data_IF_418013362159
#
_entry.id   IF_418013362159
#
_cell.length_a   1.000
_cell.length_b   1.000
_cell.length_c   1.000
_cell.angle_alpha   90.00
_cell.angle_beta   90.00
_cell.angle_gamma   90.00
#
_symmetry.space_group_name_H-M   'P 1'
#
loop_
_entity.id
_entity.type
_entity.pdbx_description
1 polymer ?
#
# COMPACT_ATOMS: atom_id res chain seq x y z
N UNK A 1 -9.51 -13.40 4.57
CA UNK A 1 -10.03 -13.70 3.22
C UNK A 1 -8.74 -13.51 2.74
N UNK A 2 -8.43 -14.48 1.90
CA UNK A 2 -7.43 -14.32 0.51
C UNK A 2 -7.67 -13.36 -0.51
N UNK A 3 -7.28 -12.49 -0.57
CA UNK A 3 -7.98 -11.88 -1.17
C UNK A 3 -6.90 -11.99 -2.58
N UNK A 4 -7.65 -11.72 -3.79
CA UNK A 4 -6.77 -11.63 -5.23
C UNK A 4 -5.97 -10.43 -5.34
N UNK A 5 -5.04 -10.27 -5.47
CA UNK A 5 -4.26 -8.74 -5.50
C UNK A 5 -4.78 -8.39 -7.06
N UNK A 6 -5.40 -7.92 -7.48
CA UNK A 6 -5.64 -6.95 -8.32
C UNK A 6 -3.88 -5.95 -8.82
N UNK A 7 -3.66 -5.77 -9.71
CA UNK A 7 -2.65 -4.41 -9.74
C UNK A 7 -3.02 -3.39 -10.05
N UNK A 8 -3.84 -2.98 -9.28
CA UNK A 8 -3.87 -1.30 -9.40
C UNK A 8 -3.06 -0.24 -9.94
N UNK A 9 -1.40 -0.19 -9.74
CA UNK A 9 -0.74 0.77 -9.50
C UNK A 9 -0.17 0.31 -11.11
N UNK A 10 0.04 -0.78 -11.78
CA UNK A 10 -0.12 -1.05 -13.13
C UNK A 10 -1.09 -0.50 -14.13
N UNK A 11 -2.15 -0.93 -13.74
CA UNK A 11 -3.01 -0.70 -13.98
C UNK A 11 -3.69 1.25 -14.67
N UNK A 12 -2.82 1.88 -13.31
CA UNK A 12 -3.30 3.24 -13.31
C UNK A 12 -2.43 3.85 -14.70
N UNK A 13 -1.24 3.20 -14.51
CA UNK A 13 -0.06 3.50 -15.74
C UNK A 13 -0.20 2.96 -17.40
N UNK A 14 -0.87 2.03 -17.36
CA UNK A 14 -1.37 1.33 -18.14
C UNK A 14 -2.32 2.40 -19.17
N UNK A 15 -3.19 2.90 -18.53
CA UNK A 15 -4.35 3.55 -18.50
C UNK A 15 -3.53 5.08 -19.52
N UNK A 16 -2.54 5.26 -18.51
CA UNK A 16 -2.21 6.95 -19.07
C UNK A 16 -1.21 6.39 -19.87
N UNK A 17 -0.98 5.30 -20.07
CA UNK A 17 -0.03 5.29 -21.61
C UNK A 17 -1.00 4.68 -22.53
N UNK A 18 -2.35 4.66 -22.73
CA UNK A 18 -2.70 4.35 -23.69
C UNK A 18 -3.58 5.83 -24.10
N UNK A 19 -3.78 6.52 -23.28
CA UNK A 19 -4.44 8.18 -23.16
C UNK A 19 -3.32 9.06 -23.84
N UNK A 20 -1.95 8.36 -23.58
CA UNK A 20 -0.95 9.07 -24.59
C UNK A 20 -0.40 8.31 -26.02
N UNK A 21 -1.49 7.29 -26.03
CA UNK A 21 -1.12 7.24 -27.59
C UNK A 21 -0.34 5.39 -27.65
N UNK A 22 -0.35 5.26 -26.69
CA UNK A 22 1.00 3.62 -26.77
C UNK A 22 0.22 2.67 -26.12
N UNK A 23 0.27 1.62 -27.53
CA UNK A 23 -0.15 0.32 -27.50
C UNK A 23 0.28 -0.05 -25.90
N UNK A 24 -0.57 -1.30 -25.06
CA UNK A 24 -0.10 -1.79 -23.70
C UNK A 24 -0.88 -2.96 -23.41
N UNK A 25 -0.29 -4.05 -23.23
CA UNK A 25 -0.85 -5.35 -22.71
C UNK A 25 -0.34 -5.49 -21.45
N UNK A 26 -1.19 -5.39 -20.62
CA UNK A 26 -0.93 -5.20 -18.91
C UNK A 26 -0.99 -7.33 -18.82
N UNK A 27 0.06 -7.55 -17.98
CA UNK A 27 0.71 -9.12 -17.71
C UNK A 27 0.03 -9.52 -16.46
N UNK A 28 -0.59 -10.05 -15.69
CA UNK A 28 -0.52 -9.85 -14.08
C UNK A 28 -0.09 -11.74 -14.02
N UNK A 29 1.01 -11.71 -13.19
CA UNK A 29 1.98 -12.92 -13.29
C UNK A 29 1.39 -13.60 -12.18
N UNK A 30 0.44 -12.37 -11.04
CA UNK A 30 -0.42 -13.59 -9.73
C UNK A 30 -1.04 -14.69 -10.51
N UNK A 31 -1.60 -14.75 -11.64
CA UNK A 31 -2.82 -15.59 -12.18
C UNK A 31 -2.25 -16.91 -13.16
N UNK A 32 -0.65 -16.40 -13.19
CA UNK A 32 0.19 -17.37 -14.44
C UNK A 32 0.38 -18.00 -13.38
N UNK A 33 0.26 -19.88 -14.75
CA UNK A 33 0.44 -20.88 -13.76
C UNK A 33 2.16 -21.30 -13.92
N UNK A 34 2.77 -20.68 -14.57
CA UNK A 34 4.37 -20.81 -14.48
C UNK A 34 4.22 -19.57 -15.43
N UNK A 35 5.30 -18.24 -14.44
CA UNK A 35 5.49 -17.39 -14.62
C UNK A 35 6.77 -17.25 -16.28
N UNK A 36 7.46 -18.21 -16.49
CA UNK A 36 8.38 -17.92 -17.57
C UNK A 36 7.76 -17.98 -18.64
N UNK A 37 6.44 -19.16 -18.89
CA UNK A 37 6.14 -19.19 -20.18
C UNK A 37 5.03 -18.39 -20.31
N UNK A 38 4.98 -17.57 -19.13
CA UNK A 38 3.47 -16.69 -19.37
C UNK A 38 4.51 -15.04 -19.93
N UNK A 39 5.15 -14.91 -19.69
CA UNK A 39 6.87 -13.92 -19.91
C UNK A 39 6.69 -13.91 -21.33
N UNK A 40 7.23 -15.23 -21.86
CA UNK A 40 7.66 -15.80 -23.06
C UNK A 40 6.57 -15.38 -24.09
N UNK A 41 5.38 -16.10 -23.54
CA UNK A 41 4.11 -16.09 -24.72
C UNK A 41 3.89 -14.37 -24.59
N UNK A 42 4.01 -13.74 -24.15
CA UNK A 42 3.75 -12.36 -23.66
C UNK A 42 4.33 -11.27 -24.81
N UNK A 43 5.57 -11.72 -24.77
CA UNK A 43 7.02 -11.11 -25.08
C UNK A 43 6.95 -11.46 -26.78
N UNK A 44 6.88 -12.38 -26.97
CA UNK A 44 6.63 -13.13 -28.28
C UNK A 44 5.45 -12.44 -29.21
N UNK A 45 4.50 -12.71 -28.58
CA UNK A 45 3.19 -11.92 -29.03
C UNK A 45 3.08 -10.17 -29.30
N UNK A 46 3.59 -9.84 -28.30
CA UNK A 46 3.27 -8.79 -28.43
C UNK A 46 4.42 -7.37 -29.10
N UNK A 47 5.61 -8.01 -28.60
CA UNK A 47 7.06 -7.51 -28.84
C UNK A 47 7.07 -6.28 -28.60
N UNK A 48 7.32 -6.24 -27.11
CA UNK A 48 7.40 -5.46 -26.87
C UNK A 48 9.00 -4.14 -27.05
N UNK A 49 8.65 -2.45 -26.75
CA UNK A 49 10.07 -1.92 -27.35
C UNK A 49 10.13 -1.22 -25.51
N UNK A 50 8.93 -1.48 -24.97
CA UNK A 50 9.47 -0.99 -23.49
C UNK A 50 8.73 -2.07 -22.42
N UNK A 51 9.75 -2.61 -21.64
CA UNK A 51 8.76 -3.43 -20.16
C UNK A 51 9.25 -2.50 -18.93
N UNK A 52 7.73 -2.65 -18.76
CA UNK A 52 7.63 -2.32 -17.15
C UNK A 52 7.11 -3.26 -16.14
N UNK A 53 7.76 -3.29 -15.31
CA UNK A 53 7.56 -4.22 -14.04
C UNK A 53 7.49 -3.47 -12.41
N UNK A 54 6.07 -3.29 -11.85
CA UNK A 54 6.06 -3.26 -11.10
C UNK A 54 6.36 -3.93 -9.68
N UNK A 55 7.23 -3.75 -8.50
CA UNK A 55 7.35 -3.94 -7.36
C UNK A 55 6.43 -3.65 -6.47
N UNK A 56 5.41 -4.18 -6.15
CA UNK A 56 4.63 -3.85 -5.07
C UNK A 56 5.25 -3.84 -3.57
N UNK A 57 5.77 -5.27 -3.25
CA UNK A 57 5.98 -5.31 -1.95
C UNK A 57 7.85 -5.85 -1.67
N UNK A 58 8.32 -5.30 -1.17
CA UNK A 58 9.94 -5.57 -0.64
C UNK A 58 9.90 -6.83 0.20
N UNK A 59 8.88 -7.26 1.10
CA UNK A 59 9.34 -8.41 2.12
C UNK A 59 7.60 -8.20 2.76
N UNK A 60 7.28 -9.17 3.27
CA UNK A 60 6.29 -9.33 3.99
C UNK A 60 6.20 -8.82 5.66
N UNK A 61 7.05 -7.89 6.24
CA UNK A 61 6.97 -7.78 6.87
C UNK A 61 7.04 -8.61 8.40
N UNK A 62 7.09 -9.14 8.38
CA UNK A 62 6.90 -10.50 9.43
C UNK A 62 8.81 -10.83 10.16
N UNK A 63 8.71 -10.49 11.26
CA UNK A 63 9.97 -10.14 11.69
C UNK A 63 10.19 -11.59 12.15
N UNK A 64 9.33 -13.03 12.60
CA UNK A 64 9.85 -14.16 13.45
C UNK A 64 10.11 -14.77 11.91
N UNK A 65 9.25 -14.33 10.70
CA UNK A 65 9.45 -15.70 9.44
C UNK A 65 9.66 -14.81 8.04
N UNK A 66 11.08 -13.54 8.00
CA UNK A 66 10.89 -12.40 7.36
C UNK A 66 11.12 -12.84 5.90
N UNK A 67 10.06 -12.95 4.77
CA UNK A 67 10.24 -12.99 3.22
C UNK A 67 10.57 -12.04 2.69
N UNK A 68 11.80 -12.14 1.97
CA UNK A 68 12.34 -11.50 0.87
C UNK A 68 12.07 -11.45 -0.74
N UNK A 69 11.20 -10.66 -0.87
CA UNK A 69 10.24 -11.09 -1.73
C UNK A 69 11.02 -10.73 -3.28
N UNK A 70 11.85 -9.64 -3.47
CA UNK A 70 12.78 -9.58 -4.80
C UNK A 70 13.41 -10.45 -5.49
N UNK A 71 13.98 -11.96 -4.93
CA UNK A 71 14.55 -12.62 -5.79
C UNK A 71 13.66 -13.01 -7.14
N UNK A 72 12.05 -13.08 -6.67
CA UNK A 72 11.46 -13.67 -7.61
C UNK A 72 11.59 -12.62 -8.72
N UNK A 73 10.98 -11.07 -8.38
CA UNK A 73 11.36 -9.91 -9.27
C UNK A 73 12.28 -10.15 -10.02
N UNK A 74 13.61 -10.21 -9.50
CA UNK A 74 14.69 -10.49 -10.10
C UNK A 74 14.97 -11.65 -11.21
N UNK A 75 14.33 -13.06 -10.81
CA UNK A 75 14.18 -13.67 -12.34
C UNK A 75 13.23 -13.12 -13.30
N UNK A 76 12.29 -12.44 -13.13
CA UNK A 76 11.17 -11.63 -14.12
C UNK A 76 12.00 -10.93 -15.02
N UNK A 77 12.56 -9.94 -14.35
CA UNK A 77 14.05 -9.27 -14.93
C UNK A 77 14.82 -10.03 -16.06
N UNK A 78 15.47 -10.76 -15.30
CA UNK A 78 16.54 -11.76 -16.43
C UNK A 78 15.57 -12.46 -16.75
N UNK A 79 14.41 -13.07 -17.21
CA UNK A 79 13.58 -13.85 -18.26
C UNK A 79 13.18 -13.09 -18.88
N UNK A 80 12.71 -11.40 -19.00
CA UNK A 80 12.43 -10.49 -20.18
C UNK A 80 13.86 -10.41 -20.99
N UNK A 81 14.99 -9.89 -19.93
CA UNK A 81 16.18 -9.60 -20.50
C UNK A 81 16.85 -11.15 -21.69
N UNK A 82 16.66 -12.13 -21.18
CA UNK A 82 17.13 -13.09 -22.24
C UNK A 82 16.29 -13.08 -23.66
N UNK A 83 14.75 -12.68 -23.41
CA UNK A 83 13.51 -12.99 -24.71
C UNK A 83 14.04 -11.50 -25.54
N UNK A 84 14.13 -10.38 -24.93
CA UNK A 84 14.35 -9.55 -26.10
C UNK A 84 15.19 -8.42 -25.52
N UNK A 85 15.46 -7.27 -26.64
CA UNK A 85 16.57 -6.38 -25.90
C UNK A 85 15.91 -4.87 -25.57
N UNK A 86 14.42 -5.08 -25.46
CA UNK A 86 13.74 -3.81 -25.05
C UNK A 86 14.60 -3.36 -23.35
N UNK A 87 14.06 -1.82 -23.11
CA UNK A 87 14.90 -1.45 -21.79
C UNK A 87 13.53 -1.88 -20.77
N UNK A 88 14.02 -2.24 -19.56
CA UNK A 88 13.35 -2.87 -18.15
C UNK A 88 13.28 -1.34 -17.57
N UNK A 89 12.15 -1.13 -17.22
CA UNK A 89 11.81 0.08 -16.24
C UNK A 89 11.17 -0.54 -15.21
N UNK A 90 11.69 -0.40 -13.59
CA UNK A 90 11.24 -0.91 -12.50
C UNK A 90 10.39 0.49 -11.77
N UNK A 91 9.07 0.12 -11.05
CA UNK A 91 8.50 0.62 -10.54
C UNK A 91 7.84 0.47 -9.45
N UNK A 92 6.85 1.14 -8.68
CA UNK A 92 5.84 0.63 -7.97
C UNK A 92 6.43 1.02 -6.50
N UNK A 93 4.94 0.82 -5.78
CA UNK A 93 5.13 1.30 -4.06
C UNK A 93 6.44 0.47 -3.71
N UNK A 94 6.66 -0.88 -3.49
CA UNK A 94 7.98 -1.42 -2.57
C UNK A 94 9.33 -0.69 -3.44
N UNK A 95 9.26 -0.71 -4.70
CA UNK A 95 10.22 0.12 -4.87
C UNK A 95 11.01 1.61 -5.00
N UNK A 96 9.64 2.43 -4.51
CA UNK A 96 9.80 4.05 -4.66
C UNK A 96 10.08 3.79 -2.92
N UNK A 97 10.30 3.12 -1.88
CA UNK A 97 10.91 3.13 -1.22
C UNK A 97 12.50 2.77 -0.64
N UNK A 98 13.11 1.90 -1.54
CA UNK A 98 14.53 1.73 -1.70
C UNK A 98 14.96 2.23 -3.24
N UNK A 99 14.97 3.08 -3.73
CA UNK A 99 14.95 2.90 -5.50
C UNK A 99 15.90 2.50 -5.78
N UNK A 100 17.35 3.34 -5.73
CA UNK A 100 18.84 2.74 -5.81
C UNK A 100 19.29 1.42 -5.52
N UNK A 101 18.52 1.08 -4.40
CA UNK A 101 19.15 -0.25 -3.85
C UNK A 101 18.40 -1.51 -4.50
N UNK A 102 17.08 -1.13 -4.90
CA UNK A 102 16.33 -2.14 -5.73
C UNK A 102 16.63 -2.26 -6.95
N UNK A 103 16.88 -1.15 -8.22
CA UNK A 103 17.31 -0.60 -9.10
C UNK A 103 18.72 -1.66 -9.10
N UNK A 104 19.83 -1.70 -8.48
CA UNK A 104 21.25 -2.75 -8.63
C UNK A 104 20.84 -3.59 -8.27
N UNK A 105 20.03 -3.89 -7.53
CA UNK A 105 19.29 -5.28 -6.84
C UNK A 105 18.83 -6.36 -8.15
N UNK A 106 17.89 -5.42 -8.79
CA UNK A 106 17.06 -6.18 -9.75
C UNK A 106 17.92 -6.30 -11.15
N UNK A 107 18.91 -5.54 -11.62
CA UNK A 107 19.73 -5.31 -12.15
C UNK A 107 18.90 -4.95 -13.93
N UNK A 108 17.88 -3.82 -13.55
CA UNK A 108 17.12 -3.30 -14.21
C UNK A 108 17.63 -2.25 -15.18
N UNK A 109 16.99 -1.42 -16.03
CA UNK A 109 17.92 -0.50 -16.85
C UNK A 109 17.65 0.98 -16.24
N UNK A 110 16.42 0.84 -15.66
CA UNK A 110 16.23 2.55 -14.90
C UNK A 110 14.91 1.72 -14.11
N UNK A 111 14.47 3.37 -12.92
CA UNK A 111 13.50 2.74 -12.50
C UNK A 111 12.70 4.09 -11.90
N UNK A 112 11.28 3.97 -12.17
CA UNK A 112 10.96 5.37 -11.96
C UNK A 112 9.89 5.03 -10.15
N UNK A 113 10.80 6.41 -9.60
CA UNK A 113 10.59 6.73 -8.10
C UNK A 113 8.89 7.23 -7.94
N UNK A 114 8.08 6.80 -7.00
CA UNK A 114 6.21 7.90 -7.01
C UNK A 114 5.33 7.39 -7.90
N UNK A 115 5.24 8.49 -8.48
CA UNK A 115 3.97 7.92 -9.71
C UNK A 115 4.20 7.85 -11.32
N UNK A 116 4.00 6.39 -11.24
CA UNK A 116 3.92 6.44 -12.78
C UNK A 116 3.71 6.61 -14.24
N UNK A 117 2.15 7.26 -13.73
CA UNK A 117 1.16 7.72 -14.87
C UNK A 117 1.40 9.11 -15.48
N UNK A 118 2.62 9.46 -14.67
CA UNK A 118 2.85 10.94 -15.59
C UNK A 118 4.62 10.74 -16.10
N UNK A 119 5.53 10.28 -15.34
CA UNK A 119 6.81 9.79 -15.31
C UNK A 119 6.95 8.84 -16.57
N UNK A 120 5.78 7.79 -16.43
CA UNK A 120 5.90 6.53 -17.42
C UNK A 120 5.60 6.94 -19.04
N UNK A 121 4.74 7.56 -19.08
CA UNK A 121 4.31 8.41 -20.47
C UNK A 121 5.96 8.63 -21.08
N UNK A 122 6.24 10.09 -20.46
CA UNK A 122 6.73 11.22 -20.83
C UNK A 122 8.34 10.09 -20.98
N UNK A 123 8.36 9.01 -20.24
CA UNK A 123 9.66 8.35 -20.70
C UNK A 123 9.45 7.76 -21.97
N UNK A 124 8.21 7.20 -22.51
CA UNK A 124 8.22 6.35 -23.51
C UNK A 124 8.01 7.12 -24.62
N UNK A 125 7.83 8.65 -24.55
CA UNK A 125 7.94 9.96 -25.93
C UNK A 125 9.22 10.46 -26.02
N UNK A 126 10.37 10.14 -24.81
CA UNK A 126 11.60 10.38 -24.93
C UNK A 126 12.16 9.12 -26.01
N UNK A 127 11.72 7.90 -25.44
CA UNK A 127 12.23 6.72 -25.91
C UNK A 127 12.21 7.06 -27.41
N UNK A 128 10.73 6.54 -28.14
CA UNK A 128 10.31 7.22 -29.11
C UNK A 128 11.05 7.87 -30.04
N UNK A 129 11.51 9.25 -29.40
CA UNK A 129 12.12 10.47 -30.36
C UNK A 129 13.82 9.87 -30.24
N UNK A 130 14.00 8.97 -29.47
CA UNK A 130 15.70 8.79 -29.47
C UNK A 130 16.45 9.91 -28.93
N UNK A 131 15.81 10.70 -27.80
CA UNK A 131 16.37 11.95 -27.11
C UNK A 131 16.84 11.27 -25.33
N UNK A 132 17.39 11.74 -25.27
CA UNK A 132 18.42 11.56 -23.58
C UNK A 132 17.16 11.68 -22.60
N UNK A 133 16.76 10.56 -22.18
CA UNK A 133 15.60 10.27 -20.66
C UNK A 133 16.16 10.78 -19.39
N UNK A 134 17.52 10.80 -19.51
CA UNK A 134 18.05 11.49 -18.09
C UNK A 134 17.58 13.03 -17.31
N UNK A 135 17.17 13.21 -16.06
CA UNK A 135 16.20 15.21 -16.20
C UNK A 135 15.05 14.47 -15.97
N UNK A 136 14.01 13.50 -16.42
CA UNK A 136 12.96 13.25 -15.54
C UNK A 136 13.01 12.85 -14.12
N UNK A 137 11.39 13.19 -14.27
CA UNK A 137 11.02 13.30 -12.40
C UNK A 137 10.75 11.79 -12.16
N UNK A 138 11.53 12.16 -10.96
CA UNK A 138 11.51 10.35 -10.37
C UNK A 138 11.97 9.70 -11.44
N UNK A 139 12.85 9.42 -12.38
CA UNK A 139 13.34 8.46 -13.27
C UNK A 139 15.05 8.53 -12.62
N UNK A 140 15.34 7.63 -11.85
CA UNK A 140 16.67 6.75 -11.29
C UNK A 140 17.42 6.17 -12.69
N UNK A 141 18.78 6.48 -12.91
CA UNK A 141 19.57 5.65 -13.72
C UNK A 141 20.46 4.93 -13.00
N UNK A 142 21.05 3.70 -13.33
CA UNK A 142 22.61 3.24 -13.05
C UNK A 142 23.91 4.41 -12.61
N UNK A 143 24.12 4.75 -11.61
CA UNK A 143 25.29 5.46 -11.02
C UNK A 143 25.03 6.80 -11.39
N UNK A 144 23.72 7.46 -11.76
CA UNK A 144 23.28 8.83 -11.93
C UNK A 144 22.85 9.35 -10.98
N UNK A 145 22.57 10.75 -10.10
CA UNK A 145 21.78 11.04 -9.11
C UNK A 145 20.57 11.56 -10.06
N UNK A 146 19.82 10.71 -9.22
CA UNK A 146 18.03 11.25 -10.10
C UNK A 146 17.81 12.96 -9.87
N UNK A 147 16.94 12.89 -10.54
CA UNK A 147 16.03 14.42 -10.67
C UNK A 147 14.76 14.59 -9.66
N UNK A 148 14.66 15.44 -8.77
CA UNK A 148 13.46 15.11 -7.84
C UNK A 148 12.67 15.38 -8.63
N UNK A 149 11.61 13.91 -7.58
CA UNK A 149 10.35 13.65 -7.93
C UNK A 149 9.19 14.55 -7.86
N UNK A 150 8.52 14.89 -8.72
CA UNK A 150 7.05 15.42 -8.39
C UNK A 150 5.95 14.63 -8.32
N UNK A 151 4.64 15.11 -7.76
CA UNK A 151 3.52 14.59 -7.82
C UNK A 151 2.50 15.35 -8.26
N UNK A 152 1.93 14.82 -8.91
CA UNK A 152 0.55 15.13 -9.39
C UNK A 152 -0.53 15.94 -8.85
N UNK A 153 -0.96 17.12 -8.94
CA UNK A 153 -1.67 18.60 -8.16
C UNK A 153 -3.02 18.16 -8.04
N UNK A 154 -3.44 17.73 -9.29
CA UNK A 154 -4.78 17.24 -9.95
C UNK A 154 -4.60 16.03 -9.98
N UNK A 155 -5.60 14.77 -9.45
CA UNK A 155 -5.73 13.64 -9.39
C UNK A 155 -6.86 13.40 -10.81
N UNK A 156 -7.70 13.73 -11.03
CA UNK A 156 -8.86 14.16 -11.91
C UNK A 156 -8.55 14.07 -13.30
N UNK A 157 -7.29 14.96 -13.38
CA UNK A 157 -6.60 14.42 -14.52
C UNK A 157 -6.16 13.48 -14.84
N UNK A 158 -5.82 12.72 -14.05
CA UNK A 158 -5.17 11.06 -14.37
C UNK A 158 -6.17 10.09 -15.05
N UNK A 159 -6.26 9.35 -15.77
CA UNK A 159 -7.17 8.19 -16.05
C UNK A 159 -7.46 7.70 -15.36
N UNK A 160 -8.30 7.00 -14.58
CA UNK A 160 -8.83 5.50 -14.45
C UNK A 160 -8.83 4.75 -15.14
N UNK A 161 -8.53 2.87 -14.59
CA UNK A 161 -8.61 2.16 -15.38
C UNK A 161 -10.11 1.95 -15.65
N UNK A 162 -10.35 1.11 -16.90
CA UNK A 162 -11.20 0.56 -17.22
C UNK A 162 -11.45 -1.11 -16.88
N UNK A 163 -12.12 -1.52 -16.19
CA UNK A 163 -12.19 -3.13 -15.44
C UNK A 163 -11.60 -3.52 -16.66
N UNK A 164 -11.95 -4.04 -17.64
CA UNK A 164 -11.39 -5.24 -18.74
C UNK A 164 -9.96 -4.69 -19.43
N UNK A 165 -9.11 -3.63 -18.96
CA UNK A 165 -7.50 -3.18 -19.08
C UNK A 165 -6.88 -3.86 -17.88
N UNK A 166 -7.55 -4.58 -16.70
CA UNK A 166 -6.51 -5.06 -16.01
C UNK A 166 -7.41 -6.47 -14.90
N UNK A 167 -9.06 -6.35 -14.92
CA UNK A 167 -9.65 -7.35 -14.70
C UNK A 167 -9.94 -8.39 -15.04
N UNK A 168 -9.74 -9.96 -14.92
CA UNK A 168 -9.49 -10.98 -15.95
C UNK A 168 -10.99 -11.66 -16.52
N UNK A 169 -11.04 -11.65 -17.29
CA UNK A 169 -12.36 -11.47 -18.43
C UNK A 169 -13.19 -13.39 -17.81
N UNK A 170 -11.87 -13.96 -17.15
CA UNK A 170 -12.49 -14.93 -17.22
C UNK A 170 -12.94 -15.70 -16.22
N UNK A 171 -12.84 -14.82 -14.72
CA UNK A 171 -13.68 -15.01 -13.34
C UNK A 171 -14.77 -14.16 -13.29
N UNK A 172 -15.65 -15.05 -12.15
CA UNK A 172 -16.58 -14.02 -11.70
C UNK A 172 -15.91 -13.20 -11.13
N UNK A 173 -17.00 -11.90 -11.44
CA UNK A 173 -16.40 -10.72 -10.32
C UNK A 173 -16.36 -10.96 -9.06
N UNK A 174 -17.29 -11.51 -8.64
CA UNK A 174 -17.60 -11.64 -7.06
C UNK A 174 -16.45 -12.51 -6.28
N UNK A 175 -15.70 -12.98 -6.92
CA UNK A 175 -14.66 -13.76 -7.00
C UNK A 175 -13.18 -12.38 -6.25
N UNK A 176 -13.55 -11.12 -6.46
CA UNK A 176 -12.62 -10.03 -6.29
C UNK A 176 -13.04 -9.04 -5.73
N UNK A 177 -11.91 -8.43 -4.74
CA UNK A 177 -12.07 -7.29 -4.32
C UNK A 177 -11.22 -6.18 -4.74
N UNK A 178 -11.87 -5.03 -5.73
CA UNK A 178 -11.18 -4.45 -6.46
C UNK A 178 -10.64 -3.04 -5.58
N UNK A 179 -9.09 -3.17 -6.10
CA UNK A 179 -8.54 -1.87 -5.46
C UNK A 179 -8.92 -0.98 -5.79
N UNK A 180 -9.51 -0.09 -5.33
CA UNK A 180 -9.81 1.93 -5.90
C UNK A 180 -8.81 2.61 -4.33
N UNK A 181 -8.47 3.30 -5.48
CA UNK A 181 -7.45 4.67 -4.31
C UNK A 181 -8.23 6.00 -4.73
N UNK A 182 -8.72 6.86 -4.00
CA UNK A 182 -9.53 7.92 -4.18
C UNK A 182 -8.82 9.07 -3.76
N UNK A 183 -7.77 8.43 -2.59
CA UNK A 183 -6.77 10.09 -2.52
C UNK A 183 -5.15 8.82 -2.44
N UNK A 184 -3.67 10.40 -2.67
CA UNK A 184 -2.85 9.86 -2.07
C UNK A 184 -2.01 10.59 -0.99
N UNK A 185 -1.14 10.14 -0.92
CA UNK A 185 -0.20 10.57 0.18
C UNK A 185 -1.12 10.78 2.09
N UNK A 186 0.12 11.05 2.60
CA UNK A 186 -0.65 11.15 3.91
C UNK A 186 0.48 12.06 4.78
N UNK A 187 -0.35 13.26 5.36
CA UNK A 187 0.25 14.08 5.98
C UNK A 187 0.64 13.86 7.52
N UNK A 188 0.29 12.64 7.99
CA UNK A 188 0.89 12.10 9.25
C UNK A 188 1.95 11.70 9.44
N UNK A 189 2.89 11.91 10.30
CA UNK A 189 4.32 11.82 10.53
C UNK A 189 4.21 10.55 11.37
N UNK A 190 3.82 9.79 10.70
CA UNK A 190 4.31 8.24 12.24
C UNK A 190 5.71 7.95 11.82
N UNK A 191 6.12 7.67 13.26
CA UNK A 191 7.94 7.65 13.03
C UNK A 191 8.74 6.23 12.48
N UNK A 192 7.45 5.25 12.17
CA UNK A 192 7.79 3.65 11.36
C UNK A 192 7.33 3.99 9.80
N UNK A 193 6.21 4.88 9.42
CA UNK A 193 5.82 4.85 7.89
C UNK A 193 5.98 5.08 6.72
N UNK A 194 6.31 4.60 5.94
CA UNK A 194 7.19 4.84 4.76
C UNK A 194 6.21 5.32 3.50
N UNK A 195 4.97 5.60 3.59
CA UNK A 195 4.13 6.29 2.78
C UNK A 195 4.17 7.76 2.06
N UNK A 196 4.93 8.52 2.98
CA UNK A 196 5.51 9.66 2.31
C UNK A 196 6.58 9.55 1.52
N UNK A 197 7.34 8.28 1.74
CA UNK A 197 8.49 7.45 0.79
C UNK A 197 7.68 7.50 -1.04
N UNK A 198 6.60 6.62 -0.96
CA UNK A 198 5.82 6.34 -1.50
C UNK A 198 5.08 7.26 -2.26
N UNK A 199 3.98 8.01 -1.70
CA UNK A 199 2.94 8.78 -2.33
C UNK A 199 3.09 10.53 -2.05
N UNK A 200 4.45 10.75 -1.25
CA UNK A 200 4.51 11.86 -0.70
C UNK A 200 3.68 12.44 0.71
N UNK A 201 3.82 13.61 1.12
CA UNK A 201 3.71 13.63 2.88
C UNK A 201 2.27 14.55 2.70
N UNK A 202 1.68 14.94 1.28
CA UNK A 202 0.53 15.54 1.27
C UNK A 202 -0.66 15.00 0.85
N UNK A 203 -1.71 14.90 1.33
CA UNK A 203 -2.93 14.48 0.44
C UNK A 203 -3.70 15.19 -0.18
N UNK A 204 -3.73 14.20 -1.43
CA UNK A 204 -4.34 14.71 -2.74
C UNK A 204 -5.38 13.71 -3.45
N UNK A 205 -6.75 14.44 -3.65
CA UNK A 205 -7.69 13.56 -3.90
C UNK A 205 -8.01 13.51 -5.42
N UNK A 206 -8.39 12.71 -6.18
CA UNK A 206 -9.30 12.78 -7.04
C UNK A 206 -11.16 13.52 -6.94
N UNK A 207 -11.82 13.90 -7.15
CA UNK A 207 -12.71 14.62 -6.56
C UNK A 207 -14.22 13.24 -6.37
N UNK A 208 -15.01 13.39 -5.40
CA UNK A 208 -15.77 12.30 -5.06
C UNK A 208 -16.91 12.08 -5.83
N UNK A 209 -17.06 12.89 -7.13
CA UNK A 209 -17.99 12.87 -8.14
C UNK A 209 -17.05 12.01 -9.06
N UNK A 210 -16.06 11.93 -9.50
CA UNK A 210 -14.92 11.26 -9.87
C UNK A 210 -15.10 10.11 -9.84
N UNK A 211 -14.79 9.30 -8.52
CA UNK A 211 -14.42 8.23 -7.59
C UNK A 211 -15.96 7.25 -7.87
N UNK A 212 -16.92 8.33 -7.53
CA UNK A 212 -18.12 7.67 -7.58
C UNK A 212 -18.50 7.42 -9.22
N UNK A 213 -18.30 7.98 -10.07
CA UNK A 213 -18.42 7.70 -11.57
C UNK A 213 -17.59 6.32 -11.75
N UNK A 214 -16.40 6.06 -11.38
CA UNK A 214 -15.76 4.90 -11.32
C UNK A 214 -16.15 3.91 -11.25
N UNK A 215 -16.85 4.04 -9.64
CA UNK A 215 -17.21 2.67 -8.72
C UNK A 215 -18.49 2.83 -9.48
N UNK A 216 -19.42 3.66 -10.62
CA UNK A 216 -20.47 2.99 -11.11
C UNK A 216 -20.50 2.15 -12.61
N UNK A 217 -18.93 2.26 -12.99
CA UNK A 217 -18.11 1.62 -14.14
C UNK A 217 -17.84 0.45 -13.72
N UNK A 218 -17.43 0.18 -12.22
CA UNK A 218 -17.34 -1.30 -11.80
C UNK A 218 -18.28 -1.55 -11.93
N UNK A 219 -19.54 -0.97 -11.16
CA UNK A 219 -20.68 -2.06 -10.57
C UNK A 219 -21.37 -2.66 -12.16
N UNK A 220 -21.56 -1.68 -12.82
CA UNK A 220 -21.99 -2.02 -14.09
C UNK A 220 -21.51 -2.79 -14.86
N UNK A 221 -20.31 -3.45 -14.72
CA UNK A 221 -19.47 -4.31 -15.22
C UNK A 221 -19.61 -5.55 -14.31
N UNK A 222 -19.95 -5.24 -13.42
CA UNK A 222 -20.21 -6.50 -12.04
C UNK A 222 -19.60 -6.55 -10.99
N UNK A 223 -18.51 -6.10 -10.97
CA UNK A 223 -17.83 -5.60 -9.22
C UNK A 223 -18.40 -4.84 -8.29
N UNK A 224 -18.69 -5.30 -7.29
CA UNK A 224 -19.21 -4.82 -6.27
C UNK A 224 -18.54 -4.72 -5.01
N UNK A 225 -17.48 -5.73 -5.18
CA UNK A 225 -16.77 -5.93 -3.90
C UNK A 225 -15.76 -4.85 -3.93
N UNK A 226 -15.83 -3.39 -3.06
CA UNK A 226 -14.24 -2.69 -3.33
C UNK A 226 -13.06 -3.15 -1.95
N UNK A 227 -12.22 -2.86 -2.43
CA UNK A 227 -11.29 -2.31 -1.66
C UNK A 227 -10.92 -1.13 -1.31
N UNK A 228 -10.76 -0.17 -0.94
CA UNK A 228 -10.52 1.23 -1.01
C UNK A 228 -8.84 1.44 -0.07
N UNK A 229 -8.39 1.30 -0.90
CA UNK A 229 -6.44 1.34 -0.75
C UNK A 229 -5.88 2.55 -0.31
N UNK A 230 -6.58 3.50 0.48
CA UNK A 230 -6.25 4.35 0.73
C UNK A 230 -5.52 4.26 2.14
N UNK A 231 -4.55 5.60 2.62
CA UNK A 231 -3.22 5.45 3.17
C UNK A 231 -4.76 5.52 4.56
N UNK A 232 -5.51 6.27 4.69
CA UNK A 232 -6.38 6.78 5.39
C UNK A 232 -7.60 7.37 4.80
N UNK A 233 -8.80 5.94 5.23
CA UNK A 233 -10.25 6.26 4.48
C UNK A 233 -10.87 8.36 5.25
N UNK A 234 -10.74 7.99 6.67
CA UNK A 234 -11.67 8.98 7.41
C UNK A 234 -10.61 10.39 6.69
N UNK A 235 -9.56 10.37 6.47
CA UNK A 235 -8.59 11.97 6.24
C UNK A 235 -8.76 12.27 4.70
N UNK A 236 -9.35 13.74 4.70
CA UNK A 236 -9.94 14.47 5.53
C UNK A 236 -11.21 14.22 6.03
N UNK A 237 -12.26 13.96 6.65
CA UNK A 237 -13.08 13.78 7.36
C UNK A 237 -14.72 14.10 6.60
N UNK A 238 -14.28 14.91 5.90
CA UNK A 238 -15.16 16.05 4.93
C UNK A 238 -15.34 14.94 3.65
N UNK A 239 -14.22 15.23 3.33
CA UNK A 239 -14.39 14.39 2.06
C UNK A 239 -14.80 12.60 1.83
N UNK A 240 -14.67 11.96 2.92
CA UNK A 240 -15.18 10.51 3.17
C UNK A 240 -16.67 10.49 3.32
N UNK A 241 -17.06 11.93 4.15
CA UNK A 241 -18.75 12.34 4.59
C UNK A 241 -19.25 12.60 2.46
N UNK A 242 -18.56 13.26 2.02
CA UNK A 242 -19.27 13.32 0.67
C UNK A 242 -18.78 12.63 -0.49
N UNK A 243 -18.04 11.39 -0.53
CA UNK A 243 -17.44 10.10 -0.81
C UNK A 243 -18.59 9.45 -0.80
N UNK A 244 -18.88 9.47 0.50
CA UNK A 244 -20.27 7.93 0.45
C UNK A 244 -21.53 8.88 0.39
N UNK A 245 -21.96 9.94 0.59
CA UNK A 245 -22.84 10.53 0.21
C UNK A 245 -23.22 10.65 -1.51
N UNK A 246 -22.28 10.52 -2.37
CA UNK A 246 -22.22 10.06 -3.99
C UNK A 246 -22.36 8.72 -4.06
N UNK A 247 -21.94 7.74 -3.53
CA UNK A 247 -21.87 6.55 -3.61
C UNK A 247 -23.73 6.37 -3.11
N UNK A 248 -24.12 6.78 -2.08
CA UNK A 248 -25.50 6.54 -1.70
C UNK A 248 -26.75 7.11 -2.94
N UNK A 249 -26.10 8.45 -3.27
CA UNK A 249 -26.83 9.73 -4.25
C UNK A 249 -27.36 8.60 -5.43
N UNK A 250 -25.88 7.56 -5.34
CA UNK A 250 -26.04 7.03 -6.79
C UNK A 250 -26.84 5.61 -6.99
N UNK A 251 -27.32 5.48 -5.76
CA UNK A 251 -27.72 4.01 -5.66
C UNK A 251 -26.42 2.83 -5.78
N UNK A 252 -25.58 3.30 -5.37
CA UNK A 252 -24.43 1.84 -5.75
C UNK A 252 -24.42 0.88 -4.65
N UNK A 253 -24.88 -0.39 -5.03
CA UNK A 253 -25.11 -1.19 -4.13
C UNK A 253 -23.58 -2.06 -4.33
N UNK A 254 -22.94 -1.66 -3.24
CA UNK A 254 -21.47 -1.92 -3.15
C UNK A 254 -21.08 -2.71 -1.82
N UNK A 255 -20.23 -3.20 -1.33
CA UNK A 255 -19.58 -3.54 -0.48
C UNK A 255 -18.58 -3.06 -0.50
N UNK A 256 -17.60 -2.51 0.63
CA UNK A 256 -16.18 -2.01 0.70
C UNK A 256 -15.73 -2.36 2.65
N UNK A 257 -14.51 -2.33 2.34
CA UNK A 257 -13.61 -2.12 3.24
C UNK A 257 -12.33 -1.10 3.22
N UNK A 258 -12.07 -0.37 3.78
CA UNK A 258 -10.81 0.38 4.05
C UNK A 258 -9.91 0.51 5.45
N UNK A 259 -8.96 1.09 5.28
CA UNK A 259 -8.00 1.48 6.32
C UNK A 259 -8.78 2.74 7.18
N UNK A 260 -8.57 3.14 8.36
CA UNK A 260 -9.71 3.95 9.12
C UNK A 260 -8.72 4.51 10.27
N UNK A 261 -8.15 5.66 10.37
CA UNK A 261 -7.15 6.55 11.26
C UNK A 261 -8.25 6.69 12.35
N UNK A 262 -8.08 5.95 14.17
CA UNK A 262 -8.84 6.51 15.18
C UNK A 262 -8.76 8.02 15.73
N UNK A 263 -9.17 8.97 14.77
CA UNK A 263 -9.35 9.92 15.16
C UNK A 263 -10.13 10.77 13.91
N UNK A 264 -10.53 11.88 14.45
CA UNK A 264 -11.52 12.40 13.48
C UNK A 264 -12.70 11.87 12.38
N UNK A 265 -13.45 10.76 13.56
CA UNK A 265 -14.74 10.29 13.42
C UNK A 265 -15.60 10.46 13.95
N UNK A 266 -16.71 11.26 13.58
CA UNK A 266 -17.84 11.44 13.96
C UNK A 266 -19.18 10.36 13.87
N UNK A 267 -20.54 9.78 14.46
CA UNK A 267 -21.67 9.41 14.33
C UNK A 267 -22.04 9.62 13.18
N UNK A 268 -21.69 10.71 12.53
CA UNK A 268 -22.52 11.17 10.85
C UNK A 268 -21.61 9.92 10.12
N UNK A 269 -20.35 10.13 9.65
CA UNK A 269 -19.19 9.74 9.29
C UNK A 269 -19.87 8.09 9.48
N UNK A 270 -19.53 7.23 10.92
CA UNK A 270 -20.07 6.05 10.32
C UNK A 270 -21.05 5.12 10.18
N UNK A 271 -22.33 6.14 10.33
CA UNK A 271 -23.48 6.16 9.88
C UNK A 271 -23.56 5.79 7.90
N UNK A 272 -22.98 7.43 7.71
CA UNK A 272 -23.00 7.41 6.19
C UNK A 272 -21.80 6.30 5.31
N UNK A 273 -20.90 5.71 5.75
CA UNK A 273 -20.14 4.87 5.75
C UNK A 273 -21.10 3.05 5.51
N UNK A 274 -21.63 3.00 6.75
CA UNK A 274 -22.32 1.78 6.92
C UNK A 274 -23.70 1.84 5.52
N UNK A 275 -24.41 2.97 5.57
CA UNK A 275 -25.01 3.33 4.11
C UNK A 275 -24.80 2.88 3.23
N UNK A 276 -23.59 3.63 2.73
CA UNK A 276 -22.74 3.93 1.74
C UNK A 276 -22.34 2.16 1.47
N UNK A 277 -22.11 0.96 2.37
CA UNK A 277 -21.93 -0.29 2.05
C UNK A 277 -20.60 -0.58 2.72
N UNK A 278 -19.98 -0.22 3.63
CA UNK A 278 -19.14 -0.42 4.53
C UNK A 278 -19.13 -1.36 5.44
N UNK A 279 -18.35 -2.71 5.04
CA UNK A 279 -18.74 -3.85 5.47
C UNK A 279 -17.71 -3.87 6.66
N UNK A 280 -16.76 -3.41 6.51
CA UNK A 280 -15.17 -3.71 7.28
C UNK A 280 -14.27 -2.56 7.35
N UNK A 281 -13.88 -2.11 8.84
CA UNK A 281 -12.62 -1.23 8.54
C UNK A 281 -11.51 -1.99 9.08
N UNK A 282 -10.37 -1.83 9.03
CA UNK A 282 -8.70 -1.82 9.41
C UNK A 282 -8.54 -0.60 10.51
N UNK A 283 -8.22 -1.02 11.54
CA UNK A 283 -8.54 0.54 12.50
C UNK A 283 -6.67 0.31 13.01
N UNK A 284 -5.71 1.17 12.70
CA UNK A 284 -4.93 0.90 12.72
C UNK A 284 -4.14 1.61 14.62
N UNK A 285 -4.84 1.05 15.57
CA UNK A 285 -4.52 1.64 16.94
C UNK A 285 -3.21 1.50 17.21
N UNK A 286 -2.28 0.51 16.95
CA UNK A 286 -1.07 0.29 17.01
C UNK A 286 -0.53 0.03 18.51
N UNK A 287 -0.75 0.97 19.61
CA UNK A 287 -0.52 0.30 20.99
C UNK A 287 -2.19 1.01 22.01
N UNK A 288 -2.04 0.06 23.54
CA UNK A 288 -2.80 0.62 24.08
C UNK A 288 -2.39 0.99 25.21
N UNK A 289 -1.05 1.61 25.29
CA UNK A 289 -0.57 2.99 25.99
C UNK A 289 0.02 3.79 25.51
N UNK A 290 -0.52 4.93 25.86
CA UNK A 290 -0.63 6.55 25.10
C UNK A 290 0.96 6.71 25.28
N UNK A 291 1.92 6.65 26.04
CA UNK A 291 3.05 6.54 26.15
C UNK A 291 3.59 6.37 25.05
N UNK A 292 3.32 4.87 24.47
CA UNK A 292 3.77 3.81 23.08
C UNK A 292 2.94 5.18 21.37
N UNK A 293 1.77 5.45 21.97
CA UNK A 293 1.19 6.11 20.82
C UNK A 293 1.93 7.87 20.79
N UNK A 294 2.63 8.26 21.86
CA UNK A 294 3.37 9.40 21.61
C UNK A 294 4.77 8.49 20.89
N UNK A 295 5.47 7.60 21.78
CA UNK A 295 6.32 7.35 20.63
C UNK A 295 6.76 7.23 19.10
N UNK A 296 5.46 6.34 18.93
CA UNK A 296 4.83 6.28 17.50
C UNK A 296 4.69 7.16 16.83
N UNK A 297 5.02 8.51 17.26
CA UNK A 297 3.78 9.78 16.33
C UNK A 297 2.78 9.95 16.31
N UNK A 298 1.66 9.09 17.06
CA UNK A 298 0.13 9.15 16.78
C UNK A 298 -0.32 9.85 17.22
N UNK A 299 -1.03 10.57 16.67
CA UNK A 299 -2.16 12.10 17.07
C UNK A 299 -3.39 12.00 17.64
N UNK A 300 -3.45 10.53 18.05
CA UNK A 300 -4.63 9.97 18.99
C UNK A 300 -4.07 9.17 20.16
N UNK A 301 -4.90 9.48 21.15
CA UNK A 301 -5.00 8.15 22.52
C UNK A 301 -5.94 7.28 22.56
N UNK A 302 -5.90 6.36 23.56
CA UNK A 302 -6.90 5.47 23.62
C UNK A 302 -7.65 5.95 24.45
N UNK A 303 -8.08 7.07 24.45
CA UNK A 303 -9.70 7.09 24.94
C UNK A 303 -10.11 7.60 23.21
N UNK A 304 -9.70 8.26 22.38
CA UNK A 304 -10.25 8.13 21.26
C UNK A 304 -10.12 6.80 20.64
N UNK A 305 -8.83 5.96 20.35
CA UNK A 305 -9.58 4.92 20.05
C UNK A 305 -10.80 4.00 20.31
N UNK A 306 -10.86 3.95 21.75
CA UNK A 306 -12.15 3.35 22.26
C UNK A 306 -13.92 3.77 21.74
N UNK A 307 -13.37 5.59 21.92
CA UNK A 307 -14.32 5.79 21.20
C UNK A 307 -15.00 5.81 19.40
N UNK A 308 -13.75 6.00 18.70
CA UNK A 308 -14.08 5.46 17.54
C UNK A 308 -14.49 3.67 17.01
N UNK A 309 -13.92 2.73 17.80
CA UNK A 309 -14.35 1.84 18.22
C UNK A 309 -15.59 1.56 17.98
N UNK A 310 -16.27 2.15 18.87
CA UNK A 310 -17.83 1.83 20.00
C UNK A 310 -18.50 2.05 18.13
N UNK A 311 -18.28 3.58 17.97
CA UNK A 311 -19.14 4.21 16.91
C UNK A 311 -19.05 3.00 16.04
N UNK A 312 -18.28 2.80 14.98
CA UNK A 312 -18.04 1.50 14.09
C UNK A 312 -19.21 0.59 14.46
N UNK A 313 -18.83 -0.38 16.07
CA UNK A 313 -19.83 -0.90 16.35
C UNK A 313 -21.19 -0.72 16.57
N UNK A 314 -21.71 0.44 16.94
CA UNK A 314 -22.96 1.13 16.98
C UNK A 314 -23.67 0.68 15.39
N UNK A 315 -23.05 1.30 14.00
CA UNK A 315 -23.23 1.73 12.99
C UNK A 315 -23.06 0.17 12.43
N UNK A 316 -22.72 -1.24 13.11
CA UNK A 316 -22.59 -2.38 12.57
C UNK A 316 -21.92 -2.72 11.45
N UNK A 317 -20.37 -2.19 11.52
CA UNK A 317 -19.49 -2.06 10.97
C UNK A 317 -18.48 -2.87 11.50
N UNK A 318 -17.98 -4.28 10.63
CA UNK A 318 -16.70 -5.31 11.27
C UNK A 318 -15.44 -4.14 11.70
N UNK A 319 -15.08 -4.67 12.83
CA UNK A 319 -13.54 -3.97 13.35
C UNK A 319 -12.81 -5.25 12.99
N UNK A 320 -11.63 -4.42 12.22
CA UNK A 320 -10.11 -5.09 12.54
C UNK A 320 -9.67 -4.52 12.99
N UNK A 321 -9.06 -4.97 14.55
CA UNK A 321 -7.87 -3.96 14.96
C UNK A 321 -6.60 -4.65 14.39
N UNK A 322 -5.40 -3.29 14.70
CA UNK A 322 -4.16 -3.94 14.07
C UNK A 322 -3.19 -3.24 15.53
N UNK A 323 -2.54 -4.05 16.07
CA UNK A 323 -1.38 -3.61 17.33
C UNK A 323 0.25 -3.98 16.80
N UNK A 324 0.98 -2.96 17.12
CA UNK A 324 2.66 -3.20 16.73
C UNK A 324 2.70 -2.99 17.74
N UNK A 325 3.48 -4.16 18.12
CA UNK A 325 4.60 -4.27 19.56
C UNK A 325 5.99 -4.20 19.22
N UNK A 326 6.98 -3.94 19.95
CA UNK A 326 8.04 -3.75 20.38
C UNK A 326 8.74 -2.50 19.68
N UNK A 327 8.26 -1.76 19.67
CA UNK A 327 8.74 -0.06 19.10
C UNK A 327 9.64 0.60 20.57
N UNK A 328 10.47 1.88 19.75
CA UNK A 328 11.28 2.53 20.75
C UNK A 328 10.38 2.91 22.21
N UNK A 329 11.46 2.39 23.31
CA UNK A 329 10.45 2.89 24.47
C UNK A 329 9.41 1.64 25.44
N UNK A 330 9.65 0.94 23.91
CA UNK A 330 8.17 -0.20 25.26
C UNK A 330 8.76 -1.27 25.97
N UNK A 331 8.11 -1.45 27.01
CA UNK A 331 8.66 -2.51 28.06
C UNK A 331 7.40 -3.31 27.97
N UNK A 332 7.51 -4.45 28.83
CA UNK A 332 6.59 -5.18 29.28
C UNK A 332 5.20 -5.25 29.71
N UNK A 333 5.45 -4.18 30.70
CA UNK A 333 4.36 -3.45 31.44
C UNK A 333 3.43 -2.94 30.30
N UNK A 334 4.00 -2.31 29.18
CA UNK A 334 3.18 -1.23 28.22
C UNK A 334 2.65 -1.98 27.10
N UNK A 335 3.36 -3.36 26.60
CA UNK A 335 2.56 -4.39 26.56
C UNK A 335 2.16 -5.03 26.45
N UNK A 336 1.76 -5.31 28.00
CA UNK A 336 0.98 -5.99 28.65
C UNK A 336 -0.61 -5.07 28.52
N UNK A 337 -0.47 -4.03 28.68
CA UNK A 337 -1.32 -2.79 29.06
C UNK A 337 -2.19 -2.88 27.76
N UNK A 338 -1.13 -2.83 26.56
CA UNK A 338 -1.73 -2.75 25.02
C UNK A 338 -2.27 -4.08 24.77
N UNK A 339 -2.24 -5.13 25.07
CA UNK A 339 -3.25 -6.81 25.09
C UNK A 339 -4.53 -6.55 25.98
N UNK A 340 -4.20 -5.86 26.97
CA UNK A 340 -5.44 -5.69 27.96
C UNK A 340 -6.30 -4.86 27.06
N UNK A 341 -5.69 -3.34 26.42
CA UNK A 341 -6.73 -2.95 26.11
C UNK A 341 -7.31 -3.52 24.48
N UNK A 342 -6.79 -4.01 23.72
CA UNK A 342 -6.87 -4.86 22.96
C UNK A 342 -8.08 -6.08 23.31
N UNK A 343 -8.04 -6.44 24.23
CA UNK A 343 -9.02 -7.60 25.10
C UNK A 343 -10.41 -6.64 24.96
N UNK A 344 -10.25 -5.25 26.01
CA UNK A 344 -11.67 -4.64 26.45
C UNK A 344 -12.31 -3.86 25.10
N UNK A 345 -11.29 -3.68 23.94
CA UNK A 345 -12.05 -3.27 22.41
C UNK A 345 -13.19 -4.14 22.12
N UNK A 346 -13.16 -5.28 22.11
CA UNK A 346 -13.73 -6.52 21.55
C UNK A 346 -14.15 -6.31 20.03
N UNK A 347 -12.64 -5.94 18.97
CA UNK A 347 -12.88 -6.46 17.81
C UNK A 347 -13.33 -7.85 17.83
N UNK A 348 -13.97 -7.93 15.91
CA UNK A 348 -14.26 -9.17 15.66
C UNK A 348 -13.00 -9.68 15.16
N UNK A 349 -11.58 -9.23 15.03
CA UNK A 349 -10.42 -10.30 14.64
C UNK A 349 -9.31 -8.64 15.07
N UNK A 350 -7.87 -9.23 15.46
CA UNK A 350 -7.35 -8.38 15.50
C UNK A 350 -5.85 -9.15 14.76
N UNK A 351 -5.15 -8.22 14.44
CA UNK A 351 -4.05 -8.74 13.83
C UNK A 351 -3.05 -8.12 14.97
N UNK A 352 -1.94 -9.01 15.40
CA UNK A 352 -0.82 -8.60 16.04
C UNK A 352 0.03 -8.91 15.58
N UNK A 353 1.08 -7.51 15.13
CA UNK A 353 2.56 -7.65 14.61
C UNK A 353 3.92 -7.65 15.51
N UNK A 354 4.50 -8.27 15.81
CA UNK A 354 5.86 -8.39 16.58
C UNK A 354 7.49 -7.46 15.80
N UNK A 355 7.83 -6.85 16.41
CA UNK A 355 8.76 -6.04 16.13
C UNK A 355 8.25 -4.92 14.77
N UNK A 356 8.84 -4.07 14.82
CA UNK A 356 9.10 -2.59 13.65
C UNK A 356 9.59 -2.78 12.47
N UNK A 357 9.51 -2.44 11.45
CA UNK A 357 10.12 -2.97 10.12
C UNK A 357 10.82 -1.41 9.95
N UNK A 358 11.85 -1.26 9.70
CA UNK A 358 13.06 -0.42 9.31
C UNK A 358 13.24 -0.06 8.24
N UNK A 359 12.49 1.20 7.80
CA UNK A 359 12.30 1.91 6.65
C UNK A 359 13.45 3.06 6.55
N UNK A 360 14.24 3.40 5.30
CA UNK A 360 14.67 4.61 5.16
C UNK A 360 14.35 5.68 5.14
N UNK A 361 15.09 6.51 6.05
CA UNK A 361 14.53 7.82 5.81
C UNK A 361 13.40 8.58 6.81
N UNK A 362 13.32 7.31 7.89
CA UNK A 362 12.14 7.53 8.84
C UNK A 362 12.77 7.43 9.90
N UNK A 363 11.90 8.24 11.26
CA UNK A 363 12.48 8.81 12.58
C UNK A 363 12.86 7.47 12.77
N UNK A 364 11.98 6.01 12.92
CA UNK A 364 12.70 5.05 13.22
C UNK A 364 13.74 4.59 12.85
N UNK A 365 14.43 4.62 11.98
CA UNK A 365 15.92 4.13 11.38
C UNK A 365 16.94 4.77 11.59
N UNK A 366 16.68 6.66 12.05
CA UNK A 366 17.11 7.13 12.34
C UNK A 366 17.52 6.92 14.06
N UNK A 367 16.82 6.15 14.89
CA UNK A 367 16.68 5.70 16.65
C UNK A 367 17.22 4.67 16.32
N UNK A 368 16.95 3.42 15.42
CA UNK A 368 17.57 2.25 15.10
C UNK A 368 19.17 2.79 14.99
N UNK A 369 19.57 3.50 14.31
CA UNK A 369 21.00 4.06 14.23
C UNK A 369 21.88 4.53 15.18
N UNK A 370 20.75 5.14 15.63
CA UNK A 370 21.83 5.91 17.14
C UNK A 370 21.97 4.40 17.98
N UNK A 371 20.98 4.02 17.92
CA UNK A 371 20.80 2.65 19.31
C UNK A 371 21.83 1.59 18.49
N UNK A 372 22.56 1.65 17.68
CA UNK A 372 23.49 0.72 16.48
C UNK A 372 22.47 -0.61 16.44
N UNK A 373 21.31 -0.73 16.35
CA UNK A 373 20.71 -1.62 15.54
C UNK A 373 20.82 -1.97 13.87
N UNK A 374 21.04 -0.94 13.60
CA UNK A 374 21.51 -0.66 12.00
C UNK A 374 22.60 0.07 11.84
N UNK A 375 23.48 -0.19 10.93
CA UNK A 375 24.68 0.57 10.63
C UNK A 375 24.62 1.40 9.53
N UNK A 376 25.36 2.95 9.30
CA UNK A 376 25.18 4.06 8.63
C UNK A 376 25.50 3.72 7.20
N UNK A 377 25.98 2.36 6.90
CA UNK A 377 26.02 1.61 5.16
C UNK A 377 24.83 0.43 5.47
N UNK A 378 23.78 0.11 5.88
CA UNK A 378 22.66 -0.70 5.66
C UNK A 378 21.73 -0.26 4.82
N UNK A 379 21.72 -0.17 3.60
CA UNK A 379 20.59 0.26 2.66
C UNK A 379 19.21 -0.77 3.05
N UNK A 380 18.81 -1.11 4.00
CA UNK A 380 17.64 -1.90 4.46
C UNK A 380 16.85 -2.31 3.59
N UNK A 381 17.10 -2.58 2.11
CA UNK A 381 16.72 -3.47 1.55
C UNK A 381 16.16 -4.70 1.64
N UNK A 382 17.05 -5.35 2.38
CA UNK A 382 16.84 -6.60 3.13
C UNK A 382 15.92 -6.18 4.91
N UNK A 383 14.97 -7.04 4.84
CA UNK A 383 14.16 -6.79 5.76
C UNK A 383 15.08 -6.59 7.40
N UNK A 384 14.79 -5.16 7.76
CA UNK A 384 15.66 -5.44 9.75
C UNK A 384 14.56 -4.42 10.14
N UNK A 385 14.51 -5.38 11.26
CA UNK A 385 13.30 -4.76 12.12
C UNK A 385 13.49 -4.37 13.39
N UNK A 386 12.91 -3.03 13.68
CA UNK A 386 13.59 -2.85 15.34
C UNK A 386 12.49 -3.33 16.22
N UNK A 387 12.93 -3.65 17.56
CA UNK A 387 12.42 -4.78 18.62
C UNK A 387 13.05 -4.07 20.23
N UNK A 388 12.39 -3.33 20.84
CA UNK A 388 13.00 -2.49 21.83
C UNK A 388 13.71 -4.20 22.57
N UNK A 389 15.24 -3.42 23.41
CA UNK A 389 16.49 -4.52 23.67
C UNK A 389 15.65 -5.34 24.92
N UNK A 390 14.69 -5.04 25.74
CA UNK A 390 14.42 -5.76 26.74
C UNK A 390 13.32 -6.74 26.59
N UNK A 391 12.88 -6.60 25.59
CA UNK A 391 11.63 -7.55 24.99
C UNK A 391 12.36 -8.87 24.46
N UNK A 392 13.36 -8.56 23.64
CA UNK A 392 14.10 -9.42 23.20
C UNK A 392 13.42 -11.14 22.94
N UNK A 393 13.47 -12.09 23.49
CA UNK A 393 12.30 -13.50 23.24
C UNK A 393 11.47 -13.61 23.84
N UNK A 394 11.10 -12.21 24.90
CA UNK A 394 9.76 -12.44 25.72
C UNK A 394 8.93 -12.31 25.17
N UNK A 395 8.74 -11.09 24.29
CA UNK A 395 7.80 -11.00 23.35
C UNK A 395 6.96 -11.70 22.41
N UNK A 396 8.06 -12.25 21.75
CA UNK A 396 7.13 -13.29 20.69
C UNK A 396 6.86 -14.54 21.69
N UNK A 397 7.27 -14.94 22.35
CA UNK A 397 6.39 -16.10 23.40
C UNK A 397 5.46 -15.71 24.08
N UNK A 398 5.00 -14.19 24.56
CA UNK A 398 4.18 -14.19 25.03
C UNK A 398 2.84 -13.71 24.21
N UNK A 399 3.16 -13.32 22.96
CA UNK A 399 2.46 -13.04 21.83
C UNK A 399 1.85 -14.70 20.91
N UNK A 400 2.73 -15.26 20.95
CA UNK A 400 2.56 -16.61 20.98
C UNK A 400 1.32 -17.51 21.82
N UNK A 401 1.89 -17.12 23.38
CA UNK A 401 0.71 -17.45 24.09
C UNK A 401 -0.41 -16.99 23.88
N UNK A 402 -0.91 -15.38 23.55
CA UNK A 402 -1.81 -14.69 23.59
C UNK A 402 -3.01 -15.48 22.69
N UNK A 403 -1.64 -15.25 21.76
CA UNK A 403 -2.83 -16.26 20.05
C UNK A 403 -3.50 -17.13 20.44
N UNK A 404 -3.08 -18.41 20.64
CA UNK A 404 -3.47 -19.37 21.13
C UNK A 404 -4.39 -19.80 21.72
N UNK A 405 -4.90 -18.46 22.65
CA UNK A 405 -6.07 -18.77 23.69
C UNK A 405 -7.30 -17.71 23.03
N UNK A 406 -6.67 -17.36 21.97
CA UNK A 406 -8.05 -16.40 21.06
C UNK A 406 -8.37 -16.37 19.62
N UNK A 407 -9.33 -17.15 19.00
CA UNK A 407 -9.49 -17.69 17.83
C UNK A 407 -9.63 -16.57 16.98
N UNK A 408 -9.88 -14.62 17.83
CA UNK A 408 -9.92 -13.55 16.81
C UNK A 408 -8.62 -13.16 16.56
N UNK A 409 -7.94 -13.29 17.13
CA UNK A 409 -6.37 -12.76 17.10
C UNK A 409 -5.49 -14.12 15.81
N UNK A 410 -4.99 -12.85 14.86
CA UNK A 410 -3.95 -13.60 14.21
C UNK A 410 -2.92 -13.11 14.04
#
# INVERSE_FOLDING_TARGET
>A
MNLLPLPLGPALVAAACRKSGHNVVLLNLMFAGDTASAIQDCVEGFRPEVIGISVRNIDDQNMADPKFLMPPVREVVKTCRRLCAAPIIVGGAGYSIFPESALRYLEADMGIQGEGETAFPALLERVAMGVPVSGLPGLHLPGQRPAHRTFASNLDALPLPEPGLWIPSHREPSEFWVPVQSRRGCDLDCSFCSTAAIEGPAIRSHSPTAIAAWLEQLASSGFTNINFVDNTFNLPPDYAKELCGKIIERGLAMNFWCIVYPKWVDAELAELMARAGCREISLGFESGSDHMLVSLNKMFNTEEVKTVAKMFADAGIFRRGFLLLGGPGETRESAEESLAFADALKFEALKVTVGVRIYPETPLAATALAEGIIRPDDDLLRPRFYLAPRLGDWLPERIAAYKASRSWVM
#
